data_IF_107441534160
#
_entry.id   IF_107441534160
#
_cell.length_a   1.000
_cell.length_b   1.000
_cell.length_c   1.000
_cell.angle_alpha   90.00
_cell.angle_beta   90.00
_cell.angle_gamma   90.00
#
_symmetry.space_group_name_H-M   'P 1'
#
loop_
_entity.id
_entity.type
_entity.pdbx_description
1 polymer ?
#
# COMPACT_ATOMS: atom_id res chain seq x y z
N UNK A 1 -11.37 -30.00 10.62
CA UNK A 1 -12.35 -30.03 12.08
C UNK A 1 -12.88 -28.23 11.90
N UNK A 2 -13.79 -27.82 10.58
CA UNK A 2 -14.28 -26.97 10.65
C UNK A 2 -15.44 -26.66 10.85
N UNK A 3 -16.14 -27.86 11.06
CA UNK A 3 -17.64 -27.41 11.63
C UNK A 3 -17.66 -27.28 13.44
N UNK A 4 -16.11 -27.18 13.93
CA UNK A 4 -16.61 -27.00 15.50
C UNK A 4 -15.76 -25.71 15.73
N UNK A 5 -15.17 -24.69 14.89
CA UNK A 5 -14.70 -23.81 14.93
C UNK A 5 -15.25 -22.50 14.37
N UNK A 6 -15.70 -21.47 15.47
CA UNK A 6 -16.98 -20.48 15.05
C UNK A 6 -15.94 -19.45 13.95
N UNK A 7 -17.28 -19.32 13.12
CA UNK A 7 -16.63 -18.13 12.04
C UNK A 7 -16.06 -16.99 12.07
N UNK A 8 -16.35 -16.22 13.08
CA UNK A 8 -15.41 -15.16 13.77
C UNK A 8 -13.89 -15.70 14.32
N UNK A 9 -13.99 -16.63 14.38
CA UNK A 9 -12.13 -16.71 14.53
C UNK A 9 -10.99 -16.66 13.52
N UNK A 10 -9.91 -16.46 13.63
CA UNK A 10 -9.16 -15.98 13.05
C UNK A 10 -8.62 -17.63 11.38
N UNK A 11 -8.35 -16.77 10.31
CA UNK A 11 -8.01 -17.73 9.63
C UNK A 11 -7.07 -18.67 9.85
N UNK A 12 -6.02 -17.97 10.54
CA UNK A 12 -4.49 -18.07 10.61
C UNK A 12 -5.15 -19.08 11.75
N UNK A 13 -5.49 -19.04 13.02
CA UNK A 13 -6.17 -19.86 13.81
C UNK A 13 -6.61 -20.79 13.71
N UNK A 14 -7.79 -20.91 12.23
CA UNK A 14 -8.29 -22.07 12.25
C UNK A 14 -7.03 -22.88 11.37
N UNK A 15 -6.28 -22.42 10.46
CA UNK A 15 -5.33 -23.15 9.48
C UNK A 15 -4.32 -23.73 10.63
N UNK A 16 -4.03 -23.32 11.81
CA UNK A 16 -3.01 -23.66 12.36
C UNK A 16 -4.08 -24.97 13.26
N UNK A 17 -4.96 -24.65 13.87
CA UNK A 17 -6.33 -25.62 15.05
C UNK A 17 -5.85 -27.32 13.65
N UNK A 18 -6.62 -26.74 12.73
CA UNK A 18 -6.90 -27.85 11.84
C UNK A 18 -5.38 -28.95 11.25
N UNK A 19 -4.17 -27.90 10.98
CA UNK A 19 -3.08 -28.64 11.32
C UNK A 19 -2.98 -29.63 12.09
N UNK A 20 -3.22 -28.90 13.52
CA UNK A 20 -2.58 -29.46 14.60
C UNK A 20 -3.90 -30.56 14.92
N UNK A 21 -4.65 -30.45 14.81
CA UNK A 21 -5.65 -31.78 14.93
C UNK A 21 -5.42 -32.88 14.03
N UNK A 22 -4.91 -32.89 12.91
CA UNK A 22 -4.80 -33.49 11.71
C UNK A 22 -2.71 -34.44 11.69
N UNK A 23 -2.31 -33.78 12.68
CA UNK A 23 -1.07 -34.51 13.47
C UNK A 23 0.37 -33.72 12.80
N UNK A 24 0.18 -32.37 12.36
CA UNK A 24 1.40 -31.68 11.46
C UNK A 24 2.32 -31.67 12.30
N UNK A 25 2.21 -31.02 13.46
CA UNK A 25 2.87 -30.79 13.96
C UNK A 25 4.17 -31.94 14.62
N UNK A 26 3.77 -33.11 15.10
CA UNK A 26 4.03 -34.55 15.59
C UNK A 26 5.29 -34.18 16.23
N UNK A 27 6.50 -34.41 15.15
CA UNK A 27 7.60 -33.74 14.95
C UNK A 27 8.65 -32.75 15.96
N UNK A 28 7.19 -31.81 16.13
CA UNK A 28 8.06 -30.56 16.90
C UNK A 28 7.94 -31.05 18.46
N UNK A 29 9.43 -30.75 19.41
CA UNK A 29 9.65 -30.75 20.14
C UNK A 29 8.98 -30.01 21.31
N UNK A 30 7.92 -28.90 21.02
CA UNK A 30 6.91 -28.36 21.69
C UNK A 30 6.71 -26.89 20.80
N UNK A 31 5.52 -26.69 21.44
CA UNK A 31 4.69 -25.36 20.91
C UNK A 31 5.00 -24.26 21.86
N UNK A 32 5.22 -22.86 21.62
CA UNK A 32 5.83 -21.76 22.69
C UNK A 32 4.24 -20.95 21.68
N UNK A 33 3.32 -20.75 22.64
CA UNK A 33 2.39 -19.07 22.19
C UNK A 33 2.41 -17.99 23.06
N UNK A 34 2.54 -16.73 22.18
CA UNK A 34 2.90 -15.90 23.07
C UNK A 34 1.72 -15.05 22.99
N UNK A 35 1.47 -14.72 24.57
CA UNK A 35 -0.06 -13.53 25.05
C UNK A 35 -0.24 -12.76 24.00
N UNK A 36 0.92 -11.92 23.75
CA UNK A 36 0.72 -10.92 22.85
C UNK A 36 0.12 -10.46 21.91
N UNK A 37 -0.18 -11.95 21.12
CA UNK A 37 -1.35 -12.49 20.50
C UNK A 37 -2.16 -12.50 20.70
N UNK A 38 -3.45 -11.87 19.96
CA UNK A 38 -4.76 -12.61 20.34
C UNK A 38 -4.90 -13.63 19.62
N UNK A 39 -5.22 -13.99 18.60
CA UNK A 39 -5.20 -15.09 17.94
C UNK A 39 -4.12 -16.08 18.54
N UNK A 40 -2.83 -15.78 18.85
CA UNK A 40 -1.98 -17.07 19.51
C UNK A 40 -2.47 -17.72 20.84
N UNK A 41 -3.66 -16.78 21.70
CA UNK A 41 -4.09 -17.33 22.60
C UNK A 41 -5.16 -18.38 22.64
N UNK A 42 -6.07 -18.09 21.29
CA UNK A 42 -7.28 -18.43 21.36
C UNK A 42 -6.52 -20.13 20.66
N UNK A 43 -5.82 -20.19 19.72
CA UNK A 43 -5.18 -21.08 19.29
C UNK A 43 -4.89 -21.74 20.67
N UNK A 44 -4.07 -21.16 21.66
CA UNK A 44 -3.84 -22.10 22.50
C UNK A 44 -4.60 -22.91 23.36
N UNK A 45 -6.52 -22.02 23.59
CA UNK A 45 -7.03 -22.72 24.13
C UNK A 45 -7.48 -23.55 23.50
N UNK A 46 -7.21 -23.65 22.61
CA UNK A 46 -8.33 -24.51 21.40
C UNK A 46 -7.78 -25.76 21.50
N UNK A 47 -6.78 -25.56 21.30
CA UNK A 47 -5.27 -26.96 21.32
C UNK A 47 -5.26 -27.18 21.76
N UNK A 48 -5.05 -26.97 23.53
CA UNK A 48 -5.61 -27.76 25.05
C UNK A 48 -6.84 -28.25 25.23
N UNK A 49 -7.88 -27.60 24.37
CA UNK A 49 -9.35 -28.17 24.49
C UNK A 49 -9.26 -29.56 23.58
N UNK A 50 -8.64 -29.52 22.33
CA UNK A 50 -8.87 -30.65 21.63
C UNK A 50 -7.82 -31.55 21.99
N UNK A 51 -6.92 -31.73 22.53
CA UNK A 51 -6.24 -32.15 23.32
C UNK A 51 -7.09 -33.00 24.83
N UNK A 52 -7.43 -32.36 25.14
CA UNK A 52 -8.35 -32.80 26.57
C UNK A 52 -9.26 -33.99 26.00
N UNK A 53 -10.13 -33.39 25.05
CA UNK A 53 -11.16 -34.42 24.38
C UNK A 53 -10.42 -35.17 23.49
N UNK A 54 -9.20 -35.42 23.19
CA UNK A 54 -8.70 -36.83 22.47
C UNK A 54 -8.98 -36.43 21.11
N UNK A 55 -9.36 -34.95 20.58
CA UNK A 55 -9.87 -34.95 18.84
C UNK A 55 -8.54 -35.09 18.56
N UNK A 56 -6.98 -35.11 18.82
CA UNK A 56 -5.89 -34.88 18.05
C UNK A 56 -5.52 -35.94 17.76
N UNK A 57 -5.20 -35.54 16.48
CA UNK A 57 -4.63 -37.30 15.73
C UNK A 57 -3.17 -37.60 15.87
N UNK A 58 -2.24 -38.86 16.11
CA UNK A 58 -1.27 -38.62 16.42
C UNK A 58 -0.69 -37.98 17.76
N UNK A 59 0.68 -37.94 17.58
CA UNK A 59 1.74 -37.24 18.74
C UNK A 59 1.21 -35.83 19.29
N UNK A 60 0.71 -35.49 20.65
CA UNK A 60 0.57 -33.77 20.72
C UNK A 60 2.13 -33.53 21.29
N UNK A 61 2.55 -32.30 20.88
CA UNK A 61 4.06 -32.36 21.34
C UNK A 61 3.06 -30.91 22.41
N UNK A 62 4.40 -30.90 23.49
CA UNK A 62 4.25 -30.11 24.82
C UNK A 62 3.75 -28.42 24.20
N UNK A 63 2.68 -27.89 24.75
CA UNK A 63 2.18 -26.90 24.79
C UNK A 63 2.85 -25.50 25.91
N UNK A 64 3.19 -24.52 25.37
CA UNK A 64 3.11 -23.37 26.60
C UNK A 64 2.82 -22.11 26.10
N UNK A 65 2.24 -21.46 26.98
CA UNK A 65 1.63 -20.09 26.81
C UNK A 65 2.85 -18.91 27.95
N UNK A 66 3.73 -18.27 26.75
CA UNK A 66 4.73 -17.32 27.63
C UNK A 66 3.39 -16.36 27.76
N UNK A 67 3.11 -16.06 29.00
CA UNK A 67 2.20 -14.03 29.20
C UNK A 67 3.74 -13.04 29.39
N UNK A 68 4.01 -11.96 29.10
CA UNK A 68 4.53 -10.82 28.92
C UNK A 68 3.48 -9.97 29.09
N UNK A 69 3.98 -9.05 30.55
CA UNK A 69 2.83 -7.64 30.99
C UNK A 69 3.74 -6.50 30.14
N UNK A 70 3.34 -5.63 29.47
CA UNK A 70 4.01 -4.27 29.49
C UNK A 70 3.98 -3.46 29.47
N UNK A 71 4.65 -2.88 31.00
CA UNK A 71 4.90 -2.23 31.87
C UNK A 71 5.86 -1.75 32.72
N UNK A 72 6.18 -1.01 33.28
CA UNK A 72 7.42 -0.55 33.85
C UNK A 72 7.36 -0.50 35.30
N UNK A 73 6.47 -1.27 35.89
CA UNK A 73 6.12 -1.67 37.79
C UNK A 73 7.30 -2.81 38.16
N UNK A 74 7.41 -2.36 39.26
CA UNK A 74 7.98 -3.49 40.12
C UNK A 74 6.92 -4.78 40.38
N UNK A 75 6.40 -5.03 39.99
CA UNK A 75 5.39 -6.35 40.48
C UNK A 75 5.14 -6.76 39.03
N UNK A 76 5.07 -5.93 37.91
CA UNK A 76 5.60 -6.63 36.12
C UNK A 76 7.09 -6.97 36.38
N UNK A 77 7.83 -6.71 36.24
CA UNK A 77 9.36 -7.42 36.53
C UNK A 77 9.46 -8.48 36.94
N UNK A 78 8.87 -8.49 38.42
CA UNK A 78 8.47 -9.96 38.81
C UNK A 78 7.97 -10.34 38.33
N UNK A 79 6.95 -10.59 38.03
CA UNK A 79 5.83 -10.94 37.01
C UNK A 79 6.88 -11.74 35.57
N UNK A 80 6.96 -10.96 35.15
CA UNK A 80 7.65 -10.87 33.99
C UNK A 80 9.06 -12.47 33.87
N UNK A 81 9.61 -11.75 35.08
CA UNK A 81 10.87 -12.82 35.78
C UNK A 81 10.41 -14.43 35.45
N UNK A 82 9.42 -14.49 36.58
CA UNK A 82 8.97 -15.92 36.78
C UNK A 82 8.30 -16.46 35.06
N UNK A 83 7.68 -15.89 34.14
CA UNK A 83 7.29 -16.33 33.13
C UNK A 83 8.58 -16.59 32.13
N UNK A 84 9.42 -16.14 32.02
CA UNK A 84 11.09 -16.47 31.85
C UNK A 84 11.34 -17.66 32.28
N UNK A 85 11.12 -17.59 33.91
CA UNK A 85 11.76 -18.84 34.36
C UNK A 85 11.35 -20.64 34.21
N UNK A 86 9.86 -20.25 34.28
CA UNK A 86 8.82 -21.35 33.34
C UNK A 86 8.93 -21.67 31.66
N UNK A 87 9.59 -20.96 31.40
CA UNK A 87 9.85 -20.74 29.57
C UNK A 87 10.86 -21.65 29.86
N UNK A 88 12.12 -21.20 30.16
CA UNK A 88 13.15 -21.91 30.61
C UNK A 88 13.04 -23.56 31.04
N UNK A 89 12.27 -23.51 32.00
CA UNK A 89 11.85 -24.87 32.52
C UNK A 89 11.13 -25.44 31.75
N UNK A 90 10.08 -25.13 31.27
CA UNK A 90 9.39 -26.03 29.87
C UNK A 90 10.70 -25.83 28.82
N UNK A 91 11.87 -25.32 28.39
CA UNK A 91 12.85 -25.80 27.12
C UNK A 91 13.19 -26.45 27.72
N UNK A 92 13.29 -27.07 28.72
CA UNK A 92 15.03 -27.48 29.79
C UNK A 92 13.65 -29.06 29.27
N UNK A 93 12.93 -28.86 29.66
CA UNK A 93 11.60 -30.41 29.85
C UNK A 93 11.60 -31.05 28.13
N UNK A 94 11.60 -30.44 27.26
CA UNK A 94 11.75 -30.40 26.17
C UNK A 94 13.39 -31.38 25.13
N UNK A 95 13.63 -30.66 26.21
CA UNK A 95 15.54 -31.46 26.10
C UNK A 95 16.53 -30.26 25.37
N UNK A 96 16.25 -28.81 25.78
CA UNK A 96 16.66 -28.15 25.13
C UNK A 96 17.74 -27.41 26.60
N UNK A 97 18.82 -26.74 26.14
CA UNK A 97 19.94 -26.09 27.81
C UNK A 97 19.02 -24.78 27.70
N UNK A 98 19.43 -25.06 29.30
CA UNK A 98 19.33 -23.58 29.70
C UNK A 98 20.17 -23.02 28.94
N UNK A 99 20.02 -21.26 29.34
CA UNK A 99 21.01 -20.35 28.91
C UNK A 99 20.59 -19.41 30.03
N UNK A 100 22.35 -18.94 29.98
CA UNK A 100 22.22 -18.00 31.46
C UNK A 100 22.71 -16.53 30.39
N UNK A 101 23.28 -15.37 31.41
CA UNK A 101 23.70 -14.39 30.19
C UNK A 101 24.42 -14.48 29.58
N UNK A 102 25.66 -15.59 29.81
CA UNK A 102 27.04 -15.77 28.79
C UNK A 102 26.23 -15.75 27.59
N UNK A 103 25.90 -16.68 27.26
CA UNK A 103 25.22 -17.06 26.06
C UNK A 103 24.24 -16.42 25.37
N UNK A 104 23.92 -15.49 26.33
CA UNK A 104 22.66 -13.75 25.68
C UNK A 104 23.82 -13.08 24.85
N UNK A 105 24.41 -12.82 26.00
CA UNK A 105 25.79 -11.54 25.58
C UNK A 105 26.43 -11.98 24.29
N UNK A 106 26.59 -13.39 24.35
CA UNK A 106 27.35 -13.74 22.52
C UNK A 106 26.07 -13.77 21.37
N UNK A 107 25.11 -13.87 21.74
CA UNK A 107 24.16 -14.16 21.00
C UNK A 107 23.19 -12.46 20.55
N UNK A 108 23.78 -11.34 21.71
CA UNK A 108 23.13 -10.09 21.87
C UNK A 108 24.43 -9.47 20.60
N UNK A 109 25.35 -10.04 20.51
CA UNK A 109 26.86 -9.37 19.16
C UNK A 109 26.09 -9.88 17.73
N UNK A 110 25.65 -10.89 17.90
CA UNK A 110 25.12 -11.54 16.54
C UNK A 110 23.95 -10.96 16.20
N UNK A 111 22.47 -10.44 16.77
CA UNK A 111 21.67 -9.47 16.97
C UNK A 111 22.16 -7.98 16.49
N UNK A 112 23.15 -7.29 16.94
CA UNK A 112 23.46 -6.02 16.67
C UNK A 112 23.97 -6.05 15.26
N UNK A 113 24.75 -7.50 14.43
CA UNK A 113 25.08 -7.14 13.47
C UNK A 113 24.10 -7.33 12.50
N UNK A 114 22.70 -8.38 12.67
CA UNK A 114 21.77 -8.32 12.41
C UNK A 114 20.70 -6.88 11.70
N UNK A 115 20.79 -6.52 12.81
CA UNK A 115 20.04 -5.00 12.87
C UNK A 115 20.47 -4.45 12.10
N UNK A 116 21.97 -3.82 12.35
CA UNK A 116 22.80 -3.14 11.27
C UNK A 116 22.18 -3.53 9.88
N UNK A 117 22.53 -4.73 9.40
CA UNK A 117 22.15 -4.85 8.25
C UNK A 117 20.82 -4.84 8.17
N UNK A 118 19.60 -5.31 8.13
CA UNK A 118 18.40 -4.71 7.96
C UNK A 118 18.16 -3.17 7.93
N UNK A 119 18.58 -2.68 9.09
CA UNK A 119 18.52 -0.89 8.93
C UNK A 119 19.33 -0.71 7.80
N UNK A 120 20.58 -1.24 7.09
CA UNK A 120 21.17 -0.49 6.24
C UNK A 120 20.81 -1.10 4.63
N UNK A 121 19.62 -2.29 4.51
CA UNK A 121 19.49 -2.79 3.24
C UNK A 121 18.46 -2.36 2.59
N UNK A 122 19.25 -1.94 1.35
CA UNK A 122 18.78 -1.57 0.17
C UNK A 122 17.81 -2.58 -0.56
N UNK A 123 17.60 -2.05 -1.81
CA UNK A 123 16.46 -2.29 -2.64
C UNK A 123 14.90 -1.81 -2.86
N UNK A 124 14.26 -2.89 -3.19
CA UNK A 124 12.86 -1.88 -3.45
C UNK A 124 12.02 -2.19 -1.91
N UNK A 125 10.87 -1.55 -1.66
CA UNK A 125 10.13 -1.26 -0.23
C UNK A 125 9.85 -3.37 -0.29
N UNK A 126 9.45 -3.94 -1.54
CA UNK A 126 9.09 -5.79 -1.35
C UNK A 126 10.78 -6.29 -0.83
N UNK A 127 11.38 -5.88 -1.30
CA UNK A 127 12.95 -6.79 -1.11
C UNK A 127 13.07 -6.13 0.29
N UNK A 128 12.84 -5.22 0.48
CA UNK A 128 12.70 -4.70 2.15
C UNK A 128 12.02 -5.33 3.34
N UNK A 129 10.52 -6.12 3.16
CA UNK A 129 9.81 -6.50 3.62
C UNK A 129 10.24 -7.67 3.32
N UNK A 130 10.67 -8.52 2.46
CA UNK A 130 11.13 -9.95 2.09
C UNK A 130 12.21 -10.02 3.14
N UNK A 131 13.36 -9.28 3.00
CA UNK A 131 14.75 -9.79 3.91
C UNK A 131 14.31 -9.59 4.86
N UNK A 132 13.15 -8.76 5.93
CA UNK A 132 13.09 -8.71 7.14
C UNK A 132 12.01 -9.85 7.59
N UNK A 133 11.05 -10.66 6.64
CA UNK A 133 10.81 -11.54 7.37
C UNK A 133 11.71 -12.89 6.92
N UNK A 134 12.11 -13.22 6.30
CA UNK A 134 13.20 -14.29 5.97
C UNK A 134 13.62 -14.31 7.89
N UNK A 135 14.33 -13.31 8.59
CA UNK A 135 14.72 -14.06 10.10
C UNK A 135 14.02 -14.24 10.62
N UNK A 136 12.64 -14.49 10.84
CA UNK A 136 11.51 -15.53 11.32
C UNK A 136 11.77 -16.80 11.04
N UNK A 137 13.19 -17.12 10.30
CA UNK A 137 12.70 -17.93 9.90
C UNK A 137 14.46 -18.72 9.46
N UNK A 138 15.24 -17.59 9.49
CA UNK A 138 16.92 -18.12 9.75
C UNK A 138 17.40 -17.98 11.04
N UNK A 139 18.58 -18.97 11.04
CA UNK A 139 19.92 -18.01 12.39
C UNK A 139 20.24 -17.00 12.02
N UNK A 140 19.86 -16.06 13.10
CA UNK A 140 20.44 -14.41 13.52
C UNK A 140 21.63 -14.15 12.58
N UNK A 141 22.62 -15.27 12.62
CA UNK A 141 23.86 -15.39 11.93
C UNK A 141 24.04 -15.36 10.65
N UNK A 142 23.24 -16.20 10.14
CA UNK A 142 23.24 -16.66 8.60
C UNK A 142 21.93 -15.71 8.00
N UNK A 143 21.22 -15.37 8.60
CA UNK A 143 20.55 -13.97 8.26
C UNK A 143 21.30 -12.72 7.43
N UNK A 144 21.82 -12.20 9.01
CA UNK A 144 22.97 -11.28 8.93
C UNK A 144 24.02 -11.37 7.91
N UNK A 145 24.64 -12.27 7.52
CA UNK A 145 24.94 -12.54 6.55
C UNK A 145 24.85 -12.42 4.96
N UNK A 146 23.37 -13.49 4.90
CA UNK A 146 22.97 -13.25 3.80
C UNK A 146 22.38 -11.86 3.42
N UNK A 147 21.94 -11.03 4.22
CA UNK A 147 22.15 -9.34 3.81
C UNK A 147 22.96 -8.43 3.80
N UNK A 148 24.16 -9.22 4.10
CA UNK A 148 25.80 -8.16 3.52
C UNK A 148 26.06 -8.93 2.58
N UNK A 149 25.71 -10.08 2.27
CA UNK A 149 26.00 -10.89 0.86
C UNK A 149 25.32 -9.88 -0.72
N UNK A 150 23.80 -10.10 0.06
CA UNK A 150 23.28 -9.50 -0.98
C UNK A 150 23.05 -7.57 -0.92
N UNK A 151 23.48 -6.87 0.05
CA UNK A 151 23.79 -5.75 -0.27
C UNK A 151 24.89 -5.31 -1.18
N UNK A 152 26.08 -6.18 -0.98
CA UNK A 152 27.13 -6.41 -2.14
C UNK A 152 27.08 -6.63 -3.43
N UNK A 153 25.84 -6.95 -3.54
CA UNK A 153 25.46 -7.75 -5.11
C UNK A 153 24.74 -6.35 -5.38
N UNK A 154 23.78 -5.69 -4.35
CA UNK A 154 22.58 -4.70 -5.03
C UNK A 154 24.00 -3.01 -4.94
N UNK A 155 24.19 -2.67 -6.21
CA UNK A 155 24.37 -1.61 -6.34
C UNK A 155 23.41 -0.08 -5.30
N UNK A 156 23.97 1.21 -4.82
CA UNK A 156 23.05 1.79 -4.37
C UNK A 156 21.90 2.34 -5.00
N UNK A 157 20.63 1.73 -4.43
CA UNK A 157 18.91 2.19 -4.89
C UNK A 157 19.01 3.71 -4.85
N UNK A 158 18.85 3.99 -6.05
CA UNK A 158 18.24 5.56 -5.56
C UNK A 158 17.49 5.77 -4.99
N UNK A 159 17.03 6.95 -4.14
CA UNK A 159 16.04 7.02 -3.71
C UNK A 159 15.08 7.20 -4.39
N UNK A 160 14.06 6.41 -5.02
CA UNK A 160 12.90 7.00 -6.03
C UNK A 160 12.22 8.13 -5.58
N UNK A 161 12.27 8.84 -7.07
CA UNK A 161 11.50 10.38 -7.06
C UNK A 161 9.84 9.88 -6.45
N UNK A 162 9.47 10.95 -5.76
CA UNK A 162 8.38 10.50 -5.44
C UNK A 162 7.60 11.25 -3.73
N UNK A 163 6.02 10.88 -3.93
CA UNK A 163 5.57 10.85 -2.26
C UNK A 163 6.28 9.97 -1.34
N UNK A 164 7.27 10.42 -0.09
CA UNK A 164 7.41 9.63 1.18
C UNK A 164 6.24 8.83 1.53
N UNK A 165 5.96 7.68 1.35
CA UNK A 165 5.34 6.53 1.95
C UNK A 165 5.61 6.30 3.05
N UNK A 166 4.50 6.27 4.16
CA UNK A 166 4.31 5.45 5.15
C UNK A 166 3.22 4.43 5.17
N UNK A 167 3.57 3.18 6.30
CA UNK A 167 2.32 2.20 5.78
C UNK A 167 2.62 1.99 7.64
N UNK A 168 0.81 1.47 7.75
CA UNK A 168 0.50 1.44 9.22
C UNK A 168 -0.37 0.12 8.68
N UNK A 169 -0.91 -0.58 10.03
CA UNK A 169 -1.87 -1.49 10.24
C UNK A 169 -1.86 -2.46 10.57
N UNK A 170 -2.45 -4.00 9.99
CA UNK A 170 -2.28 -4.97 10.48
C UNK A 170 -0.91 -5.84 9.85
N UNK A 171 -0.65 -6.70 9.78
CA UNK A 171 0.24 -7.28 9.09
C UNK A 171 -0.25 -7.22 7.11
N UNK A 172 0.36 -7.49 6.48
CA UNK A 172 0.72 -7.58 4.79
C UNK A 172 1.74 -7.89 4.49
N UNK A 173 1.63 -9.33 4.34
CA UNK A 173 2.32 -10.50 3.57
C UNK A 173 2.17 -10.42 1.98
N UNK A 174 2.38 -9.11 0.65
CA UNK A 174 2.18 -8.81 -0.46
C UNK A 174 2.77 -8.04 -0.63
N UNK A 175 3.96 -9.11 -1.81
CA UNK A 175 4.68 -8.40 -2.48
C UNK A 175 4.17 -7.59 -4.11
N UNK A 176 2.72 -7.97 -4.31
CA UNK A 176 2.27 -7.09 -4.95
C UNK A 176 1.30 -5.71 -4.67
N UNK A 177 1.29 -5.54 -3.13
CA UNK A 177 1.25 -4.37 -2.72
C UNK A 177 1.87 -3.88 -2.40
N UNK A 178 2.83 -3.98 -1.98
CA UNK A 178 4.24 -3.27 -2.02
C UNK A 178 4.81 -2.73 -3.44
N UNK A 179 4.99 -3.85 -4.38
CA UNK A 179 5.38 -3.13 -5.75
C UNK A 179 4.33 -1.92 -6.26
N UNK A 180 2.67 -2.48 -5.53
CA UNK A 180 1.98 -1.38 -6.07
C UNK A 180 2.31 0.15 -5.29
N UNK A 181 2.28 0.10 -4.24
CA UNK A 181 2.78 0.98 -3.40
C UNK A 181 4.04 2.18 -3.89
N UNK A 182 5.08 1.22 -4.17
CA UNK A 182 6.22 1.55 -4.90
C UNK A 182 5.93 2.43 -6.25
N UNK A 183 4.75 2.32 -7.19
CA UNK A 183 4.75 2.88 -8.20
C UNK A 183 4.15 4.94 -7.43
N UNK A 184 3.89 5.00 -6.43
CA UNK A 184 4.02 5.96 -6.10
C UNK A 184 4.57 6.86 -5.18
N UNK A 185 5.97 6.58 -5.04
CA UNK A 185 6.90 7.20 -4.67
C UNK A 185 8.06 5.41 -3.49
N UNK A 186 8.90 5.88 -2.64
CA UNK A 186 9.32 5.10 -1.55
C UNK A 186 8.66 4.96 -0.16
N UNK A 187 8.91 3.87 -0.03
CA UNK A 187 8.29 3.41 1.44
C UNK A 187 9.19 3.93 2.34
N UNK A 188 9.11 5.03 3.18
CA UNK A 188 10.29 5.11 3.91
C UNK A 188 10.24 4.48 5.56
N UNK A 189 8.94 4.62 5.62
CA UNK A 189 8.77 3.97 7.16
C UNK A 189 7.62 3.19 7.20
N UNK A 190 7.93 2.15 7.75
CA UNK A 190 7.02 0.54 7.86
C UNK A 190 7.13 0.01 9.19
N UNK A 191 5.78 0.33 9.40
CA UNK A 191 5.46 0.22 10.89
C UNK A 191 4.11 -0.98 11.13
N UNK A 192 4.09 -1.78 10.17
CA UNK A 192 3.31 -2.95 10.09
C UNK A 192 4.16 -4.28 10.80
N UNK A 193 3.41 -5.79 11.17
CA UNK A 193 4.41 -6.19 12.16
C UNK A 193 5.28 -7.06 11.58
N UNK A 194 5.40 -7.22 9.69
CA UNK A 194 5.88 -7.76 8.52
C UNK A 194 7.14 -6.72 8.02
N UNK A 195 6.92 -5.10 8.21
CA UNK A 195 7.63 -4.22 7.71
C UNK A 195 8.20 -3.80 8.70
N UNK A 196 8.03 -3.75 9.94
CA UNK A 196 9.22 -3.59 11.18
C UNK A 196 10.70 -4.57 11.14
N UNK A 197 11.37 -3.99 11.76
CA UNK A 197 13.24 -4.31 11.97
C UNK A 197 12.45 -5.37 13.39
N UNK A 198 12.12 -6.26 12.66
CA UNK A 198 12.08 -7.57 13.81
C UNK A 198 13.47 -8.59 14.07
N UNK A 199 13.37 -9.37 15.26
CA UNK A 199 12.96 -8.92 16.57
C UNK A 199 13.73 -7.27 17.01
N UNK A 200 12.80 -7.31 17.81
CA UNK A 200 13.19 -5.05 18.10
C UNK A 200 14.65 -5.39 19.17
N UNK A 201 14.82 -4.24 19.50
CA UNK A 201 16.21 -3.93 20.38
C UNK A 201 16.61 -4.91 22.08
N UNK A 202 15.19 -5.65 22.30
CA UNK A 202 15.60 -6.48 23.12
C UNK A 202 16.44 -8.23 22.75
N UNK A 203 16.38 -7.71 21.14
CA UNK A 203 17.10 -9.30 20.85
C UNK A 203 19.25 -8.52 20.70
N UNK A 204 19.07 -7.43 21.21
CA UNK A 204 20.65 -6.82 21.38
C UNK A 204 21.14 -6.67 22.92
N UNK A 205 19.85 -7.64 24.25
CA UNK A 205 20.46 -7.68 25.43
C UNK A 205 21.32 -8.22 25.59
N UNK A 206 22.41 -8.00 26.85
CA UNK A 206 23.35 -8.87 26.96
C UNK A 206 23.09 -9.59 28.38
N UNK A 207 22.14 -9.04 28.95
CA UNK A 207 21.19 -10.14 30.11
C UNK A 207 19.91 -10.10 29.73
N UNK A 208 19.39 -11.20 30.46
CA UNK A 208 17.92 -11.93 30.65
C UNK A 208 17.03 -10.71 31.05
N UNK A 209 17.66 -9.46 32.07
CA UNK A 209 16.89 -8.48 32.65
C UNK A 209 17.09 -7.26 31.97
N UNK A 210 17.51 -6.99 31.22
CA UNK A 210 17.76 -6.07 30.13
C UNK A 210 17.07 -6.49 29.22
N UNK A 211 17.13 -8.18 28.53
CA UNK A 211 15.92 -7.89 27.71
C UNK A 211 14.47 -7.99 27.98
N UNK A 212 14.08 -8.26 29.36
CA UNK A 212 12.84 -8.60 30.20
C UNK A 212 12.07 -6.99 30.06
N UNK A 213 13.27 -5.90 30.13
CA UNK A 213 12.51 -4.60 30.65
C UNK A 213 12.47 -4.25 29.73
N UNK A 214 14.23 -4.13 28.11
CA UNK A 214 13.38 -3.97 26.65
C UNK A 214 12.14 -4.15 25.97
N UNK A 215 11.77 -5.94 26.24
CA UNK A 215 10.80 -6.42 25.90
C UNK A 215 9.46 -5.67 26.90
N UNK A 216 9.57 -5.48 27.69
CA UNK A 216 8.22 -4.85 28.64
C UNK A 216 8.21 -3.35 28.28
N UNK A 217 9.23 -2.40 27.69
CA UNK A 217 8.95 -1.50 27.60
C UNK A 217 8.89 -1.00 25.80
N UNK A 218 8.35 -1.94 25.27
CA UNK A 218 8.53 -2.00 23.48
C UNK A 218 6.96 -1.44 23.53
N UNK A 219 7.24 0.14 23.27
CA UNK A 219 6.39 1.46 22.69
C UNK A 219 5.68 1.22 20.96
N UNK A 220 6.33 -0.62 21.14
CA UNK A 220 5.58 -0.59 19.28
C UNK A 220 4.19 -2.13 19.75
N UNK A 221 4.63 -2.41 20.46
CA UNK A 221 3.53 -3.54 20.52
C UNK A 221 2.27 -2.98 21.22
N UNK A 222 1.04 -3.11 20.80
CA UNK A 222 -0.10 -2.90 20.90
C UNK A 222 -0.91 -2.93 22.55
N UNK A 223 0.10 -3.80 23.39
CA UNK A 223 -0.58 -4.13 24.72
C UNK A 223 0.74 -3.00 25.57
N UNK A 224 1.13 -2.46 25.52
CA UNK A 224 2.09 -1.24 25.96
C UNK A 224 0.69 -0.34 27.20
N UNK A 225 1.35 -0.32 28.41
CA UNK A 225 1.08 0.85 29.16
C UNK A 225 2.03 1.82 29.51
N UNK A 226 0.82 2.96 29.36
CA UNK A 226 -0.38 3.54 29.14
C UNK A 226 -0.56 3.39 27.31
N UNK A 227 -1.83 2.61 27.08
CA UNK A 227 -2.03 2.72 25.56
C UNK A 227 -1.91 3.33 24.50
N UNK A 228 -1.63 4.53 24.84
CA UNK A 228 -1.93 5.47 23.87
C UNK A 228 -0.11 5.70 23.85
N UNK A 229 0.92 5.15 24.19
CA UNK A 229 2.62 5.46 24.01
C UNK A 229 2.34 4.73 22.24
N UNK A 230 1.82 3.41 22.19
CA UNK A 230 2.02 2.84 20.88
C UNK A 230 1.70 3.84 19.78
N UNK A 231 0.66 4.72 19.81
CA UNK A 231 0.05 5.53 18.78
C UNK A 231 1.27 6.55 18.82
N UNK A 232 1.39 7.34 19.51
CA UNK A 232 2.91 8.34 20.21
C UNK A 232 3.94 7.81 19.22
N UNK A 233 4.20 6.77 19.17
CA UNK A 233 5.54 6.02 18.83
C UNK A 233 5.30 5.62 17.19
N UNK A 234 4.23 5.37 17.27
CA UNK A 234 3.58 5.51 15.41
C UNK A 234 3.76 6.40 15.25
N UNK A 235 3.20 7.16 15.65
CA UNK A 235 3.47 9.08 15.10
C UNK A 235 4.64 9.56 14.92
N UNK A 236 5.56 9.34 16.10
CA UNK A 236 6.93 10.11 15.85
C UNK A 236 7.67 9.38 14.89
N UNK A 237 7.73 8.17 14.63
CA UNK A 237 8.30 7.21 13.86
C UNK A 237 8.04 7.53 11.98
N UNK A 238 6.91 7.76 12.16
CA UNK A 238 6.16 8.61 10.93
C UNK A 238 6.74 9.91 10.16
N UNK A 239 6.36 10.84 11.15
CA UNK A 239 7.77 12.13 11.10
C UNK A 239 8.92 12.07 11.33
N UNK A 240 9.50 10.96 12.09
CA UNK A 240 11.29 11.00 11.68
C UNK A 240 11.32 10.59 10.23
N UNK A 241 10.72 9.80 10.18
CA UNK A 241 11.27 9.00 8.44
C UNK A 241 10.49 10.44 7.42
N UNK A 242 9.88 11.42 7.47
CA UNK A 242 9.41 12.58 6.62
C UNK A 242 8.33 11.64 6.03
N UNK A 243 7.42 11.13 6.52
CA UNK A 243 6.22 10.71 5.24
C UNK A 243 5.67 11.73 4.82
N UNK A 244 5.36 11.51 3.81
CA UNK A 244 4.10 12.34 2.78
C UNK A 244 2.76 12.24 3.00
N UNK A 245 2.12 10.80 3.37
CA UNK A 245 1.60 9.79 2.83
C UNK A 245 1.70 8.68 3.34
N UNK A 246 0.63 7.92 4.57
CA UNK A 246 0.64 7.47 5.06
C UNK A 246 -0.79 6.76 4.81
N UNK A 247 -0.50 5.08 3.79
CA UNK A 247 -0.95 4.00 3.86
C UNK A 247 -1.56 3.14 5.14
N UNK A 248 -2.28 3.13 4.96
CA UNK A 248 -3.34 2.18 6.58
C UNK A 248 -4.12 1.12 5.85
N UNK A 249 -3.86 -0.07 6.09
CA UNK A 249 -4.63 -1.03 5.78
C UNK A 249 -4.97 -2.24 6.89
N UNK A 250 -5.93 -3.10 7.43
CA UNK A 250 -6.56 -4.14 8.14
C UNK A 250 -6.72 -5.55 7.86
N UNK A 251 -6.48 -6.30 8.85
CA UNK A 251 -7.03 -7.93 8.29
C UNK A 251 -8.15 -7.84 8.32
N UNK A 252 -8.94 -8.61 7.53
CA UNK A 252 -10.10 -8.91 7.82
C UNK A 252 -10.86 -8.86 9.64
N UNK A 253 -9.76 -9.48 10.21
CA UNK A 253 -9.63 -10.04 11.62
C UNK A 253 -9.10 -9.02 12.76
N UNK A 254 -8.68 -7.44 12.54
CA UNK A 254 -8.27 -6.63 13.57
C UNK A 254 -9.17 -6.55 14.16
N UNK A 255 -8.69 -6.41 15.67
CA UNK A 255 -9.40 -6.49 16.94
C UNK A 255 -8.58 -5.72 17.43
N UNK A 256 -7.20 -4.83 16.84
CA UNK A 256 -6.70 -4.39 17.55
C UNK A 256 -5.69 -2.54 17.23
N UNK A 257 -5.29 -2.86 16.13
CA UNK A 257 -4.93 -1.40 15.24
C UNK A 257 -6.20 -0.79 15.00
N UNK A 258 -7.24 -1.24 14.78
CA UNK A 258 -8.41 -0.46 13.95
C UNK A 258 -9.15 0.72 14.95
N UNK A 259 -8.82 0.89 16.69
CA UNK A 259 -9.31 1.53 17.44
C UNK A 259 -8.19 2.84 17.26
N UNK A 260 -7.06 3.17 16.96
CA UNK A 260 -5.86 4.10 17.03
C UNK A 260 -6.09 4.95 15.54
N UNK A 261 -6.90 4.27 14.69
CA UNK A 261 -7.20 4.76 13.35
C UNK A 261 -7.72 6.13 12.94
N UNK A 262 -8.46 6.51 13.81
CA UNK A 262 -9.36 7.80 14.11
C UNK A 262 -8.31 9.04 14.78
N UNK A 263 -8.12 8.86 15.78
CA UNK A 263 -7.06 9.61 16.19
C UNK A 263 -5.46 9.59 15.58
N UNK A 264 -4.81 8.84 14.83
CA UNK A 264 -3.80 8.73 14.25
C UNK A 264 -4.09 9.47 12.73
N UNK A 265 -4.70 9.38 12.18
CA UNK A 265 -4.87 9.86 11.07
C UNK A 265 -5.22 11.71 11.37
N UNK A 266 -5.76 11.67 12.29
CA UNK A 266 -6.06 13.31 12.89
C UNK A 266 -4.63 13.92 13.24
N UNK A 267 -4.37 13.49 13.94
CA UNK A 267 -2.48 13.53 14.47
C UNK A 267 -1.19 13.88 13.60
N UNK A 268 -1.91 12.89 12.18
CA UNK A 268 -0.88 13.01 10.96
C UNK A 268 -1.51 14.16 10.30
N UNK A 269 -2.04 14.22 10.07
CA UNK A 269 -2.90 15.26 9.52
C UNK A 269 -2.73 17.21 10.23
N UNK A 270 -2.85 16.79 11.39
CA UNK A 270 -2.05 17.97 12.18
C UNK A 270 -0.44 18.39 11.63
N UNK A 271 -0.17 17.78 10.86
CA UNK A 271 1.77 17.41 11.42
C UNK A 271 1.83 17.99 9.28
N UNK A 272 0.70 17.82 8.40
CA UNK A 272 0.93 17.95 7.25
C UNK A 272 1.15 16.60 6.58
N UNK A 273 1.06 15.21 7.01
CA UNK A 273 0.79 14.20 6.70
C UNK A 273 -0.09 13.52 6.28
N UNK A 274 -0.61 13.29 4.31
CA UNK A 274 -1.86 12.67 4.31
C UNK A 274 -1.70 11.30 4.75
N UNK A 275 -3.08 11.05 5.50
CA UNK A 275 -3.66 9.48 5.62
C UNK A 275 -4.69 9.15 4.31
N UNK A 276 -4.38 7.23 4.26
CA UNK A 276 -5.45 6.87 3.38
C UNK A 276 -5.70 5.51 4.31
N UNK A 277 -6.72 5.34 4.64
CA UNK A 277 -7.50 4.19 5.02
C UNK A 277 -7.61 3.56 3.72
N UNK A 278 -7.38 2.60 3.67
CA UNK A 278 -7.43 1.51 2.50
C UNK A 278 -8.72 0.22 3.37
N UNK A 279 -8.80 0.51 4.60
CA UNK A 279 -9.62 -0.45 5.54
C UNK A 279 -9.62 -2.10 5.29
N UNK A 280 -10.30 -2.84 5.75
CA UNK A 280 -9.93 -3.89 5.95
C UNK A 280 -9.64 -4.57 3.98
N UNK A 281 -8.21 -5.61 4.14
CA UNK A 281 -7.49 -5.96 3.22
C UNK A 281 -7.11 -7.38 3.44
N UNK A 282 -7.23 -8.43 2.64
CA UNK A 282 -6.39 -9.55 2.95
C UNK A 282 -4.78 -9.38 3.05
N UNK A 283 -4.27 -10.13 3.95
CA UNK A 283 -2.45 -9.53 3.91
C UNK A 283 -2.19 -10.47 2.92
N UNK A 284 -2.39 -11.36 1.95
CA UNK A 284 -2.17 -11.75 0.55
C UNK A 284 -3.46 -11.77 -0.09
N UNK A 285 -3.44 -11.08 -0.88
CA UNK A 285 -5.12 -10.80 -2.10
C UNK A 285 -4.86 -12.19 -2.69
N UNK A 286 -6.28 -12.95 -3.18
CA UNK A 286 -5.92 -14.08 -3.93
C UNK A 286 -6.44 -13.52 -5.01
N UNK A 287 -6.10 -14.27 -6.32
CA UNK A 287 -6.38 -13.92 -7.62
C UNK A 287 -8.36 -13.99 -7.76
N UNK A 288 -8.84 -14.13 -7.04
CA UNK A 288 -10.49 -14.36 -7.15
C UNK A 288 -10.68 -12.74 -6.71
N UNK A 289 -9.96 -11.72 -5.58
CA UNK A 289 -9.93 -11.00 -4.88
C UNK A 289 -9.82 -9.63 -6.14
N UNK A 290 -8.87 -9.98 -6.92
CA UNK A 290 -8.37 -9.33 -7.89
C UNK A 290 -9.32 -9.10 -8.74
N UNK A 291 -10.01 -9.88 -9.37
CA UNK A 291 -10.70 -10.34 -10.43
C UNK A 291 -11.76 -10.02 -10.22
N UNK A 292 -12.42 -9.67 -8.72
CA UNK A 292 -13.21 -8.98 -8.31
C UNK A 292 -13.00 -7.24 -7.94
N UNK A 293 -12.29 -7.20 -8.04
CA UNK A 293 -11.38 -5.44 -7.98
C UNK A 293 -11.32 -4.98 -9.32
N UNK A 294 -10.68 -5.95 -10.25
CA UNK A 294 -11.17 -5.44 -11.78
C UNK A 294 -12.07 -5.47 -12.21
N UNK A 295 -13.09 -6.16 -11.82
CA UNK A 295 -14.43 -6.22 -12.37
C UNK A 295 -15.08 -4.53 -12.05
N UNK A 296 -15.38 -4.81 -10.58
CA UNK A 296 -15.49 -3.45 -9.85
C UNK A 296 -15.41 -2.43 -10.70
N UNK A 297 -13.81 -1.92 -10.81
CA UNK A 297 -13.30 -1.06 -11.68
C UNK A 297 -13.98 -0.62 -13.06
N UNK A 298 -13.75 -1.84 -13.74
CA UNK A 298 -14.87 -2.00 -14.91
C UNK A 298 -15.94 -1.73 -15.17
N UNK A 299 -16.92 -2.11 -14.19
CA UNK A 299 -18.25 -2.19 -14.08
C UNK A 299 -18.39 -0.51 -14.11
N UNK A 300 -17.62 0.44 -12.96
CA UNK A 300 -17.98 1.35 -12.75
C UNK A 300 -17.49 2.41 -13.98
N UNK A 301 -16.05 2.01 -14.81
CA UNK A 301 -16.38 2.60 -15.95
C UNK A 301 -17.15 2.47 -17.09
N UNK A 302 -17.74 1.61 -16.88
CA UNK A 302 -18.97 0.86 -18.00
C UNK A 302 -20.15 1.88 -17.43
N UNK A 303 -20.62 1.90 -16.25
CA UNK A 303 -21.62 2.26 -15.80
C UNK A 303 -21.59 4.34 -15.71
N UNK A 304 -20.53 4.51 -15.73
CA UNK A 304 -20.09 6.08 -15.82
C UNK A 304 -20.55 6.42 -17.06
N UNK A 305 -19.83 5.45 -18.27
CA UNK A 305 -19.57 5.85 -19.56
C UNK A 305 -21.62 6.01 -20.10
N UNK A 306 -22.06 5.10 -19.58
CA UNK A 306 -23.08 4.91 -20.07
C UNK A 306 -24.00 6.15 -19.48
N UNK A 307 -23.97 6.52 -18.37
CA UNK A 307 -24.31 7.70 -18.14
C UNK A 307 -24.17 8.56 -18.77
N UNK A 308 -22.99 9.02 -19.09
CA UNK A 308 -21.89 10.41 -19.94
C UNK A 308 -22.75 10.37 -21.05
N UNK A 309 -22.83 8.71 -21.33
CA UNK A 309 -23.56 8.59 -22.90
C UNK A 309 -24.52 9.47 -22.94
N UNK A 310 -25.95 8.79 -21.92
CA UNK A 310 -27.37 9.08 -21.65
C UNK A 310 -27.65 10.38 -21.52
N UNK A 311 -26.44 11.11 -21.00
CA UNK A 311 -26.67 12.60 -20.55
C UNK A 311 -26.45 13.42 -21.44
N UNK A 312 -25.23 12.95 -22.88
CA UNK A 312 -25.44 14.00 -23.48
C UNK A 312 -26.20 13.33 -24.40
N UNK A 313 -26.33 12.53 -24.65
CA UNK A 313 -27.08 12.35 -25.91
C UNK A 313 -28.88 12.73 -25.65
N UNK A 314 -28.78 13.05 -24.50
CA UNK A 314 -30.07 13.42 -23.96
C UNK A 314 -30.67 15.10 -24.08
N UNK A 315 -29.11 15.76 -24.42
CA UNK A 315 -29.55 17.47 -24.43
C UNK A 315 -28.71 18.13 -23.43
N UNK A 316 -28.39 17.03 -22.75
CA UNK A 316 -27.44 17.72 -21.58
C UNK A 316 -26.03 18.87 -22.14
N UNK A 317 -26.03 20.03 -21.93
CA UNK A 317 -24.61 20.76 -22.34
C UNK A 317 -23.48 20.04 -21.79
N UNK A 318 -22.43 20.13 -22.72
CA UNK A 318 -21.47 19.18 -22.56
C UNK A 318 -19.77 20.07 -23.16
N UNK A 319 -18.84 19.97 -22.46
CA UNK A 319 -17.82 20.56 -22.81
C UNK A 319 -16.80 19.38 -23.61
N UNK A 320 -15.93 19.91 -24.99
CA UNK A 320 -15.67 18.72 -25.17
C UNK A 320 -14.12 19.44 -24.92
N UNK A 321 -12.99 18.45 -24.40
CA UNK A 321 -11.70 19.56 -24.03
C UNK A 321 -10.38 18.35 -24.52
N UNK A 322 -9.14 18.57 -23.64
CA UNK A 322 -8.31 18.42 -23.99
C UNK A 322 -7.74 17.38 -22.94
N UNK A 323 -7.02 16.12 -22.62
CA UNK A 323 -6.44 15.48 -21.18
C UNK A 323 -6.10 16.56 -20.41
N UNK A 324 -4.93 17.43 -21.02
CA UNK A 324 -4.72 18.15 -19.40
C UNK A 324 -5.45 19.61 -19.34
N UNK A 325 -6.37 19.94 -20.23
CA UNK A 325 -7.44 21.15 -19.42
C UNK A 325 -7.36 20.57 -18.24
N UNK A 326 -7.83 21.72 -17.24
CA UNK A 326 -8.18 21.84 -15.47
C UNK A 326 -9.51 21.74 -15.45
N UNK A 327 -9.98 20.15 -15.54
CA UNK A 327 -11.05 19.03 -15.84
C UNK A 327 -11.78 19.94 -14.24
N UNK A 328 -11.36 20.21 -13.69
CA UNK A 328 -11.56 20.65 -11.85
C UNK A 328 -12.99 21.67 -12.17
N UNK A 329 -12.39 22.37 -13.07
CA UNK A 329 -13.18 23.53 -13.40
C UNK A 329 -14.64 23.37 -13.93
N UNK A 330 -14.70 22.06 -14.54
CA UNK A 330 -16.03 21.61 -15.44
C UNK A 330 -16.77 21.01 -14.74
N UNK A 331 -15.94 19.91 -13.52
CA UNK A 331 -16.60 19.26 -12.33
C UNK A 331 -17.18 20.33 -11.49
N UNK A 332 -17.27 21.42 -10.94
CA UNK A 332 -17.51 22.36 -10.14
C UNK A 332 -18.75 23.33 -10.83
N UNK A 333 -19.10 23.25 -11.92
CA UNK A 333 -19.77 23.93 -13.10
C UNK A 333 -21.41 22.60 -12.76
N UNK A 334 -20.70 21.44 -12.84
CA UNK A 334 -21.77 20.47 -13.29
C UNK A 334 -21.80 20.21 -14.37
N UNK A 335 -21.15 20.48 -15.28
CA UNK A 335 -20.59 20.41 -16.51
C UNK A 335 -20.09 18.98 -17.12
N UNK A 336 -20.53 17.74 -17.93
CA UNK A 336 -19.86 16.89 -18.22
C UNK A 336 -19.03 16.99 -19.51
N UNK A 337 -17.57 16.55 -19.16
CA UNK A 337 -16.57 16.77 -20.58
C UNK A 337 -16.41 15.55 -21.08
N UNK A 338 -16.13 15.91 -22.48
CA UNK A 338 -15.64 14.46 -22.85
C UNK A 338 -14.21 14.85 -23.35
N UNK A 339 -12.90 14.21 -23.44
CA UNK A 339 -11.49 14.90 -23.75
C UNK A 339 -11.39 13.75 -24.85
N UNK A 340 -10.76 14.86 -26.09
CA UNK A 340 -10.87 14.49 -27.27
C UNK A 340 -9.38 13.15 -27.33
N UNK A 341 -8.70 13.23 -26.66
CA UNK A 341 -8.01 11.53 -26.48
C UNK A 341 -8.74 10.57 -25.70
N UNK A 342 -9.66 10.21 -25.45
CA UNK A 342 -10.33 9.56 -24.51
C UNK A 342 -11.56 9.43 -25.81
N UNK A 343 -12.14 10.40 -26.34
CA UNK A 343 -13.05 10.00 -27.87
C UNK A 343 -12.17 8.93 -28.36
N UNK A 344 -11.14 9.66 -28.89
CA UNK A 344 -10.04 8.91 -29.93
C UNK A 344 -9.75 7.22 -29.89
N UNK A 345 -9.89 6.57 -28.44
CA UNK A 345 -9.86 5.78 -27.60
C UNK A 345 -11.71 4.95 -28.00
N UNK A 346 -12.40 5.77 -27.85
CA UNK A 346 -13.26 5.39 -28.09
C UNK A 346 -13.82 5.00 -29.50
N UNK A 347 -13.35 5.63 -30.99
CA UNK A 347 -13.31 5.28 -31.58
C UNK A 347 -12.42 4.52 -32.50
N UNK A 348 -11.06 4.36 -31.82
CA UNK A 348 -10.36 2.78 -32.01
C UNK A 348 -10.76 1.62 -31.43
N UNK A 349 -11.53 1.95 -30.46
CA UNK A 349 -11.88 0.57 -29.88
C UNK A 349 -13.28 -0.18 -30.33
N UNK A 350 -13.77 0.49 -31.74
CA UNK A 350 -14.56 0.43 -32.77
C UNK A 350 -13.95 0.22 -34.01
N UNK A 351 -12.84 -0.21 -34.11
CA UNK A 351 -12.28 -0.48 -34.86
C UNK A 351 -12.32 0.45 -35.91
N UNK A 352 -12.25 1.60 -35.94
CA UNK A 352 -12.29 3.12 -36.63
C UNK A 352 -11.33 3.86 -37.44
N UNK A 353 -10.26 3.55 -35.97
CA UNK A 353 -9.25 4.66 -37.13
C UNK A 353 -8.48 4.40 -38.23
N UNK A 354 -8.28 3.48 -38.68
CA UNK A 354 -7.42 2.76 -40.07
C UNK A 354 -8.69 4.13 -40.88
N UNK A 355 -9.88 3.58 -40.93
CA UNK A 355 -11.18 4.29 -41.99
C UNK A 355 -10.80 5.68 -42.11
N UNK A 356 -10.49 6.41 -40.75
CA UNK A 356 -10.34 7.98 -40.50
C UNK A 356 -9.02 8.67 -40.81
N UNK A 357 -8.04 7.79 -40.49
CA UNK A 357 -6.85 8.37 -41.12
C UNK A 357 -6.71 8.12 -42.64
N UNK A 358 -7.21 7.14 -43.37
CA UNK A 358 -7.28 7.10 -45.30
C UNK A 358 -8.42 8.35 -45.36
N UNK A 359 -9.38 8.94 -44.49
CA UNK A 359 -10.56 9.71 -44.79
C UNK A 359 -9.34 11.13 -44.57
N UNK A 360 -8.79 11.33 -43.43
CA UNK A 360 -7.54 12.72 -43.30
C UNK A 360 -6.76 13.00 -44.60
N UNK A 361 -6.29 11.81 -44.90
CA UNK A 361 -5.23 11.86 -46.29
C UNK A 361 -5.89 12.18 -47.28
N UNK A 362 -7.37 11.89 -47.65
CA UNK A 362 -8.11 11.91 -48.62
C UNK A 362 -8.52 13.56 -48.61
N UNK A 363 -8.56 13.92 -47.64
CA UNK A 363 -9.20 15.63 -47.55
C UNK A 363 -7.99 16.44 -47.52
N UNK A 364 -6.93 15.95 -47.60
CA UNK A 364 -5.61 16.58 -48.00
C UNK A 364 -4.63 16.85 -46.46
N UNK A 365 -4.95 16.12 -45.84
CA UNK A 365 -4.12 16.22 -44.13
C UNK A 365 -2.57 15.16 -44.88
N UNK A 366 -2.07 15.06 -44.23
CA UNK A 366 -1.05 14.63 -43.62
C UNK A 366 -0.88 13.35 -42.67
N UNK A 367 -0.34 12.13 -43.55
CA UNK A 367 -0.42 11.29 -42.32
C UNK A 367 0.30 10.93 -41.16
N UNK A 368 1.25 11.76 -40.61
CA UNK A 368 2.01 12.22 -40.21
C UNK A 368 1.42 13.35 -38.99
N UNK A 369 0.45 13.59 -38.61
CA UNK A 369 -0.12 14.89 -38.01
C UNK A 369 -0.63 13.75 -36.76
N UNK A 370 -0.74 13.95 -35.70
CA UNK A 370 -1.00 13.67 -33.98
C UNK A 370 -1.73 13.09 -33.69
N UNK A 371 -2.12 12.14 -34.76
CA UNK A 371 -2.99 10.79 -35.21
C UNK A 371 -3.96 10.67 -33.44
N UNK A 372 -3.56 10.67 -32.88
CA UNK A 372 -4.20 10.60 -31.07
C UNK A 372 -5.17 11.95 -30.68
N UNK A 373 -4.59 12.51 -30.86
CA UNK A 373 -5.33 13.95 -31.04
C UNK A 373 -6.15 14.83 -32.13
N UNK A 374 -5.82 14.23 -33.06
CA UNK A 374 -6.92 14.40 -34.35
C UNK A 374 -8.21 13.66 -34.65
N UNK A 375 -7.27 11.79 -34.42
CA UNK A 375 -8.65 11.51 -34.97
C UNK A 375 -10.42 11.69 -34.31
N UNK A 376 -10.93 12.43 -33.43
CA UNK A 376 -11.90 13.06 -33.27
C UNK A 376 -12.44 13.88 -33.93
N UNK A 377 -11.32 14.95 -34.51
CA UNK A 377 -11.68 16.01 -35.09
C UNK A 377 -11.78 15.49 -36.84
N UNK A 378 -11.05 13.79 -36.98
CA UNK A 378 -11.24 13.97 -38.77
C UNK A 378 -12.64 12.65 -38.97
N UNK A 379 -13.24 12.42 -37.45
CA UNK A 379 -14.20 11.44 -37.53
C UNK A 379 -15.29 12.62 -37.85
N UNK A 380 -14.96 13.76 -36.91
CA UNK A 380 -16.18 14.63 -37.69
C UNK A 380 -16.25 15.56 -38.59
N UNK A 381 -15.20 15.92 -39.32
CA UNK A 381 -14.89 16.47 -40.66
C UNK A 381 -15.46 15.60 -41.51
N UNK A 382 -15.16 14.09 -41.12
CA UNK A 382 -15.86 13.31 -41.87
C UNK A 382 -17.35 13.09 -42.71
N UNK A 383 -18.13 13.45 -41.37
CA UNK A 383 -19.52 13.70 -40.92
C UNK A 383 -20.30 12.94 -41.43
N UNK A 384 -20.21 11.08 -41.24
CA UNK A 384 -20.69 10.16 -41.46
C UNK A 384 -21.17 10.09 -39.68
N UNK A 385 -21.84 10.53 -39.31
CA UNK A 385 -22.65 10.50 -37.78
C UNK A 385 -22.98 8.60 -37.60
N UNK A 386 -23.45 8.13 -37.91
CA UNK A 386 -24.37 6.99 -38.08
C UNK A 386 -23.24 5.84 -37.69
N UNK A 387 -21.59 6.05 -38.43
CA UNK A 387 -20.57 5.47 -38.26
C UNK A 387 -19.44 5.52 -37.15
N UNK A 388 -19.98 6.89 -36.79
CA UNK A 388 -19.45 6.86 -35.38
C UNK A 388 -20.17 6.61 -34.31
N UNK A 389 -19.04 5.93 -33.31
CA UNK A 389 -19.44 5.86 -31.75
C UNK A 389 -20.65 6.32 -31.04
N UNK A 390 -21.52 6.20 -30.88
CA UNK A 390 -22.47 6.76 -30.19
C UNK A 390 -23.65 7.59 -31.10
N UNK A 391 -23.41 7.35 -32.14
CA UNK A 391 -23.78 8.34 -33.76
C UNK A 391 -23.41 9.42 -34.03
N UNK A 392 -22.73 9.73 -33.14
CA UNK A 392 -21.55 10.94 -33.54
C UNK A 392 -22.14 11.47 -31.87
N UNK A 393 -21.06 12.48 -31.74
CA UNK A 393 -21.27 13.43 -30.70
C UNK A 393 -22.18 14.93 -31.34
N UNK A 394 -23.12 15.35 -30.15
CA UNK A 394 -23.82 16.93 -30.14
C UNK A 394 -22.56 18.00 -30.16
N UNK A 395 -23.28 18.58 -31.02
CA UNK A 395 -22.75 19.89 -30.59
C UNK A 395 -22.10 20.68 -29.54
N UNK A 396 -20.78 20.42 -29.40
CA UNK A 396 -20.33 21.04 -27.85
C UNK A 396 -21.32 22.33 -27.39
N UNK A 397 -21.81 22.35 -26.24
CA UNK A 397 -21.73 23.72 -26.08
C UNK A 397 -20.59 24.78 -25.83
N UNK A 398 -19.29 24.14 -25.30
CA UNK A 398 -18.27 24.57 -25.81
C UNK A 398 -16.94 23.62 -25.89
N UNK A 399 -15.71 24.20 -26.49
CA UNK A 399 -14.42 24.01 -27.20
C UNK A 399 -13.95 24.57 -25.90
N UNK A 400 -12.74 23.55 -25.09
CA UNK A 400 -11.76 23.93 -24.19
C UNK A 400 -10.31 23.43 -24.52
N UNK A 401 -9.12 24.29 -24.95
CA UNK A 401 -7.84 23.35 -25.11
C UNK A 401 -7.01 23.98 -24.30
N UNK A 402 -6.33 23.56 -23.47
CA UNK A 402 -5.18 23.99 -22.76
C UNK A 402 -4.12 23.53 -24.18
N UNK A 403 -3.30 25.10 -24.44
CA UNK A 403 -2.05 25.00 -25.24
C UNK A 403 -1.14 24.22 -25.04
N UNK A 404 -1.28 22.72 -24.69
CA UNK A 404 0.45 22.08 -23.57
C UNK A 404 0.99 21.64 -25.01
N UNK A 405 0.04 21.71 -26.13
CA UNK A 405 1.50 21.43 -27.77
C UNK A 405 0.12 22.32 -28.89
N UNK A 406 2.03 22.52 -29.84
CA UNK A 406 0.81 23.29 -31.00
C UNK A 406 0.04 23.21 -31.73
N UNK A 407 -0.53 21.45 -32.01
CA UNK A 407 -1.32 21.31 -32.88
C UNK A 407 -3.00 21.10 -31.79
N UNK A 408 -2.79 21.24 -30.42
CA UNK A 408 -3.80 21.09 -29.65
C UNK A 408 -5.09 22.94 -30.10
N UNK A 409 -4.08 23.89 -30.20
CA UNK A 409 -4.39 25.13 -30.77
C UNK A 409 -5.22 24.74 -32.26
N UNK A 410 -4.77 24.13 -32.88
CA UNK A 410 -5.10 23.82 -34.80
C UNK A 410 -6.45 22.98 -34.72
N UNK A 411 -6.67 22.06 -33.99
CA UNK A 411 -7.37 20.98 -33.47
C UNK A 411 -8.79 21.37 -33.48
N UNK A 412 -8.78 22.01 -32.47
CA UNK A 412 -9.60 23.08 -31.62
C UNK A 412 -10.19 24.05 -32.76
N UNK A 413 -9.27 24.76 -33.01
CA UNK A 413 -9.79 25.78 -33.98
C UNK A 413 -11.10 25.25 -35.61
N UNK A 414 -10.04 24.11 -35.80
CA UNK A 414 -11.03 23.22 -36.74
C UNK A 414 -12.12 22.50 -36.32
N UNK A 415 -12.32 22.19 -35.02
CA UNK A 415 -13.66 21.81 -34.40
C UNK A 415 -14.44 23.15 -34.27
N UNK A 416 -13.66 24.39 -33.72
CA UNK A 416 -14.61 25.44 -33.62
C UNK A 416 -15.34 25.77 -35.56
N UNK A 417 -14.52 25.96 -36.28
CA UNK A 417 -14.90 25.80 -37.60
C UNK A 417 -15.85 25.57 -38.05
N UNK A 418 -15.99 23.72 -37.76
CA UNK A 418 -16.71 22.67 -38.17
C UNK A 418 -18.16 22.87 -37.49
N UNK A 419 -18.16 22.61 -36.09
CA UNK A 419 -19.67 22.65 -35.25
C UNK A 419 -19.89 24.45 -34.75
N UNK A 420 -19.36 25.60 -35.13
CA UNK A 420 -19.68 26.81 -34.54
C UNK A 420 -19.82 26.64 -33.03
N UNK A 421 -19.16 25.83 -31.94
CA UNK A 421 -19.20 26.06 -30.79
C UNK A 421 -18.22 27.13 -30.37
N UNK A 422 -18.37 27.81 -29.39
CA UNK A 422 -16.91 28.83 -28.95
C UNK A 422 -16.48 28.01 -28.28
N UNK A 423 -14.75 28.65 -28.37
CA UNK A 423 -13.74 28.07 -28.19
C UNK A 423 -12.94 28.70 -26.99
N UNK A 424 -12.74 28.13 -25.82
CA UNK A 424 -11.49 29.04 -25.31
C UNK A 424 -10.55 28.55 -25.40
N UNK A 425 -9.03 28.76 -25.05
CA UNK A 425 -7.81 28.11 -25.03
C UNK A 425 -6.63 28.98 -24.22
N UNK A 426 -6.85 28.08 -23.37
CA UNK A 426 -6.01 28.18 -22.33
C UNK A 426 -4.52 28.06 -22.45
N UNK A 427 -3.77 29.05 -22.68
CA UNK A 427 -2.08 29.78 -22.94
C UNK A 427 -1.12 28.54 -21.66
N UNK A 428 -0.87 27.93 -21.99
CA UNK A 428 0.49 27.16 -21.36
C UNK A 428 2.19 27.53 -21.63
N UNK A 429 1.98 28.55 -21.21
CA UNK A 429 3.33 29.47 -21.35
C UNK A 429 4.50 28.58 -20.52
N UNK A 430 5.45 28.12 -21.14
CA UNK A 430 6.91 28.22 -20.84
C UNK A 430 7.63 28.96 -19.90
N UNK A 431 8.12 28.36 -18.63
CA UNK A 431 8.59 29.14 -18.01
C UNK A 431 10.32 29.30 -18.69
N UNK A 432 10.49 30.67 -18.92
CA UNK A 432 11.72 31.17 -19.31
C UNK A 432 12.90 30.52 -19.12
N UNK A 433 13.14 30.26 -17.56
CA UNK A 433 14.35 29.39 -16.81
C UNK A 433 13.78 28.87 -15.66
N UNK A 434 13.66 27.83 -16.05
CA UNK A 434 13.09 26.42 -15.22
C UNK A 434 14.93 25.79 -14.85
N UNK A 435 14.19 26.39 -13.14
CA UNK A 435 15.76 25.98 -11.79
C UNK A 435 15.89 24.13 -12.18
N UNK A 436 16.78 24.46 -11.90
CA UNK A 436 17.08 22.85 -11.73
C UNK A 436 16.18 21.83 -10.60
N UNK A 437 15.35 22.53 -10.48
CA UNK A 437 14.30 22.00 -8.82
C UNK A 437 12.57 22.58 -9.15
N UNK A 438 12.88 23.29 -10.32
CA UNK A 438 11.35 24.00 -10.69
C UNK A 438 10.05 22.59 -10.53
N UNK A 439 10.29 21.69 -10.32
CA UNK A 439 8.83 20.58 -10.37
C UNK A 439 8.53 20.93 -8.77
N UNK A 440 9.58 21.08 -7.68
CA UNK A 440 9.07 21.24 -6.16
C UNK A 440 8.82 22.63 -6.08
N UNK A 441 9.17 23.86 -6.76
CA UNK A 441 8.78 25.08 -6.36
C UNK A 441 7.55 25.05 -7.38
N UNK A 442 7.20 24.91 -8.43
CA UNK A 442 5.99 24.74 -9.16
C UNK A 442 4.39 23.94 -8.08
N UNK A 443 4.63 23.26 -6.96
CA UNK A 443 3.71 22.94 -5.93
C UNK A 443 3.85 23.79 -4.90
N UNK A 444 5.04 24.69 -4.06
CA UNK A 444 4.69 25.39 -3.37
C UNK A 444 5.20 26.48 -3.47
N UNK A 445 5.72 26.75 -4.44
CA UNK A 445 6.32 28.32 -4.56
C UNK A 445 5.84 29.20 -6.40
N UNK A 446 4.83 28.12 -6.25
CA UNK A 446 4.26 28.61 -8.30
C UNK A 446 4.33 30.01 -8.27
N UNK A 447 4.19 31.17 -7.40
CA UNK A 447 4.07 32.44 -7.65
C UNK A 447 5.64 33.05 -8.06
N UNK A 448 6.18 32.28 -7.54
CA UNK A 448 8.13 32.38 -7.66
C UNK A 448 8.88 31.74 -8.52
N UNK A 449 8.25 30.87 -8.91
CA UNK A 449 8.52 29.60 -10.17
C UNK A 449 8.01 30.93 -11.42
N UNK A 450 6.83 30.88 -11.61
CA UNK A 450 6.25 31.56 -12.69
C UNK A 450 6.01 33.22 -12.93
N UNK A 451 6.80 33.41 -11.64
CA UNK A 451 6.22 35.15 -11.70
C UNK A 451 4.88 35.44 -11.60
N UNK A 452 4.64 36.46 -10.45
CA UNK A 452 3.65 37.31 -10.14
C UNK A 452 3.26 37.96 -11.53
N UNK A 453 2.07 38.23 -11.89
CA UNK A 453 1.22 38.79 -12.89
C UNK A 453 1.71 40.42 -12.64
N UNK A 454 2.47 41.17 -13.90
CA UNK A 454 2.27 42.90 -13.79
C UNK A 454 1.23 42.76 -14.96
#
# INVERSE_FOLDING_TARGET
>A
MDAVIEPFVDPEVRIFLNRFADGAFDGFAGIVFVRDDAPALTAYQYALEWVRQGSVRGATPPLFLLNTIHAATAPVRTFNRMQIEKLMDFLAGIGLPRIGDGELAQQARHAGRRHKALAATLGSAEDAMMFRIAGRFLPMQRHAQLLEEAMDQTGPTDAGSGVRLGIVGSPLFSERAYTTFGKYGPIVCDLQPFGQIWPGDWEEAETVETMLELLAGDAFCHRISPPNRYRERVVEALVAARCELVLCQLAQTDDTFGWDIPELSRQLEDRGIRFVNLGFRDAQPDDAWLARATRAATEYQRDWLKGLRAEITSGAQYAFVNADTPHELFHAMGVPIVTNQWWSAVIAAKQLSEFYFDHMQAIGYHERLARYSSLPLIAELEGDAERQPWGGLPVPSMLCARQSADDHQKIFALWAEKTGAPLTLLSAPAVPDPLPDWWNRARTDWEALYHGDR
#
